data_IF_111452350045
#
_entry.id   IF_111452350045
#
_cell.length_a   1.000
_cell.length_b   1.000
_cell.length_c   1.000
_cell.angle_alpha   90.00
_cell.angle_beta   90.00
_cell.angle_gamma   90.00
#
_symmetry.space_group_name_H-M   'P 1'
#
loop_
_entity.id
_entity.type
_entity.pdbx_description
1 polymer ?
#
# COMPACT_ATOMS: atom_id res chain seq x y z
N UNK A 1 -28.89 10.56 1.11
CA UNK A 1 -27.79 9.96 1.70
C UNK A 1 -28.08 8.64 2.36
N UNK A 2 -29.16 8.50 2.78
CA UNK A 2 -29.49 6.92 3.02
C UNK A 2 -29.17 5.51 1.73
N UNK A 3 -30.09 6.13 0.80
CA UNK A 3 -30.13 5.45 -0.35
C UNK A 3 -29.22 4.94 -0.74
N UNK A 4 -28.03 6.09 -1.14
CA UNK A 4 -26.81 5.40 -1.71
C UNK A 4 -25.49 4.70 -0.78
N UNK A 5 -26.09 4.50 0.31
CA UNK A 5 -25.42 3.90 1.35
C UNK A 5 -26.19 2.17 1.18
N UNK A 6 -27.35 1.98 1.47
CA UNK A 6 -27.66 1.14 1.31
C UNK A 6 -27.22 0.38 -0.11
N UNK A 7 -27.69 0.99 -1.49
CA UNK A 7 -27.17 0.75 -2.64
C UNK A 7 -25.32 0.21 -2.27
N UNK A 8 -24.50 0.84 -1.62
CA UNK A 8 -23.35 0.43 -2.41
C UNK A 8 -23.07 -0.68 -0.88
N UNK A 9 -23.72 -0.65 0.24
CA UNK A 9 -23.33 -2.25 0.78
C UNK A 9 -24.30 -3.33 0.22
N UNK A 10 -25.28 -3.29 -0.23
CA UNK A 10 -26.04 -4.51 -1.33
C UNK A 10 -24.87 -4.63 -2.67
N UNK A 11 -24.55 -3.85 -3.21
CA UNK A 11 -23.51 -3.92 -4.33
C UNK A 11 -22.39 -4.92 -3.11
N UNK A 12 -21.30 -4.11 -2.08
CA UNK A 12 -20.39 -4.79 -1.16
C UNK A 12 -20.78 -6.17 -1.16
N UNK A 13 -22.39 -6.55 -0.48
CA UNK A 13 -22.90 -7.73 0.42
C UNK A 13 -22.82 -8.17 -1.13
N UNK A 14 -23.12 -8.26 -2.26
CA UNK A 14 -23.56 -8.93 -3.42
C UNK A 14 -22.00 -9.43 -4.53
N UNK A 15 -21.33 -8.88 -4.23
CA UNK A 15 -19.86 -9.62 -4.23
C UNK A 15 -18.78 -9.81 -2.89
N UNK A 16 -19.50 -10.03 -2.17
CA UNK A 16 -19.19 -11.11 -0.85
C UNK A 16 -19.59 -12.20 -0.81
N UNK A 17 -20.82 -12.24 -1.32
CA UNK A 17 -21.64 -13.67 -1.49
C UNK A 17 -21.12 -14.72 -3.03
N UNK A 18 -20.57 -13.78 -3.98
CA UNK A 18 -19.93 -14.36 -5.14
C UNK A 18 -19.02 -13.33 -6.22
N UNK A 19 -18.14 -13.41 -5.26
CA UNK A 19 -16.97 -12.71 -6.14
C UNK A 19 -16.89 -12.66 -7.64
N UNK A 20 -17.48 -14.20 -8.08
CA UNK A 20 -17.56 -14.28 -9.28
C UNK A 20 -18.97 -13.78 -9.80
N UNK A 21 -20.00 -13.68 -9.71
CA UNK A 21 -20.93 -12.57 -10.15
C UNK A 21 -20.24 -11.22 -10.72
N UNK A 22 -20.68 -10.75 -12.03
CA UNK A 22 -20.38 -9.58 -12.64
C UNK A 22 -21.72 -8.26 -12.31
N UNK A 23 -20.93 -7.99 -10.90
CA UNK A 23 -21.48 -6.43 -10.48
C UNK A 23 -20.23 -5.60 -11.47
N UNK A 24 -21.44 -5.17 -12.57
CA UNK A 24 -20.39 -3.90 -13.57
C UNK A 24 -19.63 -2.85 -12.56
N UNK A 25 -18.92 -3.08 -13.01
CA UNK A 25 -17.58 -2.23 -12.19
C UNK A 25 -17.96 -0.44 -12.58
N UNK A 26 -19.11 -0.65 -13.49
CA UNK A 26 -19.72 1.13 -14.13
C UNK A 26 -20.57 1.02 -13.15
N UNK A 27 -21.26 -0.01 -12.14
CA UNK A 27 -22.47 0.24 -11.61
C UNK A 27 -21.91 0.67 -10.34
N UNK A 28 -21.50 0.04 -9.78
CA UNK A 28 -20.13 0.19 -8.80
C UNK A 28 -19.91 1.82 -8.36
N UNK A 29 -19.39 2.19 -9.52
CA UNK A 29 -18.76 3.38 -9.72
C UNK A 29 -19.90 4.57 -9.66
N UNK A 30 -21.47 3.84 -10.27
CA UNK A 30 -21.79 5.24 -10.48
C UNK A 30 -22.77 5.14 -9.20
N UNK A 31 -23.00 3.81 -8.52
CA UNK A 31 -23.80 3.53 -7.43
C UNK A 31 -23.04 4.84 -5.76
N UNK A 32 -21.71 5.08 -5.77
CA UNK A 32 -20.89 5.58 -5.40
C UNK A 32 -21.01 6.71 -4.98
N UNK A 33 -21.59 7.52 -6.33
CA UNK A 33 -21.86 9.53 -6.41
C UNK A 33 -20.43 9.79 -6.78
N UNK A 34 -19.67 9.69 -7.48
CA UNK A 34 -18.22 10.25 -7.70
C UNK A 34 -17.54 9.73 -6.46
N UNK A 35 -17.32 9.03 -5.74
CA UNK A 35 -16.49 8.28 -4.68
C UNK A 35 -15.41 7.46 -4.40
N UNK A 36 -15.82 6.65 -6.04
CA UNK A 36 -14.93 5.70 -6.24
C UNK A 36 -14.70 6.16 -7.83
N UNK A 37 -13.12 6.00 -8.01
CA UNK A 37 -12.69 5.83 -8.88
C UNK A 37 -11.39 4.90 -9.67
N UNK A 38 -11.41 4.64 -11.41
CA UNK A 38 -10.19 3.30 -11.52
C UNK A 38 -10.38 3.90 -12.81
N UNK A 39 -8.95 3.77 -12.82
CA UNK A 39 -7.81 3.56 -14.22
C UNK A 39 -7.14 2.87 -14.27
N UNK A 40 -7.40 1.91 -15.55
CA UNK A 40 -6.75 0.70 -15.92
C UNK A 40 -6.31 0.54 -17.08
N UNK A 41 -5.07 -0.13 -16.95
CA UNK A 41 -4.31 0.20 -18.77
C UNK A 41 -3.40 -1.47 -19.26
N UNK A 42 -3.72 -2.01 -19.78
CA UNK A 42 -2.82 -3.26 -20.76
C UNK A 42 -1.92 -2.78 -21.26
N UNK A 43 -0.82 -2.78 -21.03
CA UNK A 43 0.40 -2.07 -21.83
C UNK A 43 0.88 -2.87 -23.22
N UNK A 44 0.25 -3.82 -23.30
CA UNK A 44 0.75 -4.31 -24.56
C UNK A 44 -0.70 -4.17 -25.19
N UNK A 45 -1.80 -4.45 -25.05
CA UNK A 45 -2.59 -4.51 -25.72
C UNK A 45 -3.52 -3.17 -26.21
N UNK A 46 -2.90 -1.83 -25.22
CA UNK A 46 -3.04 -0.70 -24.94
C UNK A 46 -5.02 -0.58 -24.74
N UNK A 47 -5.47 -1.22 -24.02
CA UNK A 47 -6.78 -1.33 -23.79
C UNK A 47 -6.94 -0.60 -22.26
N UNK A 48 -7.98 0.25 -22.40
CA UNK A 48 -7.62 1.12 -21.22
C UNK A 48 -9.12 1.18 -20.37
N UNK A 49 -9.25 1.28 -18.85
CA UNK A 49 -10.69 1.71 -18.46
C UNK A 49 -10.39 2.70 -17.49
N UNK A 50 -11.64 3.58 -17.56
CA UNK A 50 -11.77 4.83 -16.87
C UNK A 50 -13.08 5.15 -16.49
N UNK A 51 -13.53 5.44 -15.17
CA UNK A 51 -14.27 5.39 -14.17
C UNK A 51 -13.97 6.20 -13.51
N UNK A 52 -14.74 7.47 -13.35
CA UNK A 52 -14.22 8.28 -13.01
C UNK A 52 -12.68 9.21 -12.89
N UNK A 53 -11.91 8.58 -13.64
CA UNK A 53 -10.23 8.41 -13.62
C UNK A 53 -10.03 9.58 -14.20
N UNK A 54 -10.85 10.55 -14.83
CA UNK A 54 -9.93 11.86 -15.59
C UNK A 54 -9.94 12.88 -14.77
N UNK A 55 -11.06 12.86 -13.51
CA UNK A 55 -10.77 14.45 -12.47
C UNK A 55 -9.93 14.15 -11.88
N UNK A 56 -9.27 15.25 -10.99
CA UNK A 56 -8.05 15.19 -10.40
C UNK A 56 -8.66 14.48 -8.72
N UNK A 57 -8.14 13.90 -7.97
CA UNK A 57 -8.21 13.43 -7.10
C UNK A 57 -7.01 13.08 -6.03
N UNK A 58 -7.11 13.08 -5.16
CA UNK A 58 -5.96 12.85 -4.10
C UNK A 58 -5.16 11.53 -3.68
N UNK A 59 -4.18 11.74 -4.03
CA UNK A 59 -3.46 10.46 -3.81
C UNK A 59 -2.61 10.03 -3.12
N UNK A 60 -3.26 10.62 -1.93
CA UNK A 60 -2.52 10.12 -0.63
C UNK A 60 -0.53 10.05 -0.39
N UNK A 61 -0.06 9.21 -0.01
CA UNK A 61 1.19 8.35 -0.15
C UNK A 61 1.35 7.92 -1.04
N UNK A 62 0.50 7.60 -2.05
CA UNK A 62 0.44 7.09 -3.55
C UNK A 62 2.22 7.56 -4.00
N UNK A 63 2.03 8.97 -3.82
CA UNK A 63 3.22 9.85 -4.24
C UNK A 63 4.58 9.90 -3.96
N UNK A 64 4.56 8.77 -3.12
CA UNK A 64 6.27 8.54 -2.29
C UNK A 64 7.00 7.49 -3.46
N UNK A 65 6.50 7.31 -4.06
CA UNK A 65 6.82 6.85 -5.19
C UNK A 65 7.95 7.85 -6.08
N UNK A 66 7.09 8.94 -6.42
CA UNK A 66 7.66 10.27 -6.76
C UNK A 66 8.92 10.94 -5.96
N UNK A 67 8.29 10.33 -5.12
CA UNK A 67 9.50 11.07 -3.86
C UNK A 67 10.74 10.43 -3.64
N UNK A 68 10.68 8.69 -3.99
CA UNK A 68 11.70 8.15 -3.93
C UNK A 68 12.52 8.01 -5.26
N UNK A 69 11.88 8.47 -6.44
CA UNK A 69 12.38 8.55 -7.81
C UNK A 69 13.17 9.61 -7.76
N UNK A 70 12.86 10.83 -7.31
CA UNK A 70 13.72 12.02 -7.11
C UNK A 70 14.89 11.75 -6.59
N UNK A 71 14.46 11.36 -5.01
CA UNK A 71 15.71 11.23 -4.31
C UNK A 71 16.84 10.18 -5.01
N UNK A 72 16.79 9.61 -5.95
CA UNK A 72 17.62 8.57 -6.35
C UNK A 72 18.17 9.16 -7.36
N UNK A 73 17.71 10.33 -8.45
CA UNK A 73 17.76 11.04 -9.36
C UNK A 73 18.73 11.92 -9.20
N UNK A 74 18.32 12.88 -7.69
CA UNK A 74 19.50 13.83 -6.69
C UNK A 74 20.30 12.89 -6.85
N UNK A 75 20.50 12.31 -5.84
CA UNK A 75 21.89 11.89 -5.71
C UNK A 75 22.97 11.06 -6.44
N UNK A 76 22.11 10.95 -7.90
CA UNK A 76 22.78 10.35 -8.69
C UNK A 76 23.15 11.57 -9.71
N UNK A 77 22.11 13.04 -9.41
CA UNK A 77 22.64 14.15 -10.36
C UNK A 77 23.97 15.04 -9.41
N UNK A 78 24.17 14.79 -8.43
CA UNK A 78 25.20 15.23 -7.29
C UNK A 78 26.67 14.59 -6.85
N UNK A 79 26.28 13.45 -7.64
CA UNK A 79 27.32 12.17 -7.16
C UNK A 79 27.67 11.98 -6.01
N UNK A 80 26.77 11.88 -4.84
CA UNK A 80 26.63 11.88 -3.89
C UNK A 80 26.54 10.23 -3.73
N UNK A 81 25.66 9.35 -4.52
CA UNK A 81 25.15 8.08 -4.49
C UNK A 81 24.49 7.75 -3.62
N UNK A 82 23.96 6.29 -3.51
CA UNK A 82 22.52 5.86 -2.36
C UNK A 82 23.24 5.65 -1.17
N UNK A 83 24.14 5.79 -0.84
CA UNK A 83 25.20 5.81 0.24
C UNK A 83 25.25 7.00 1.04
N UNK A 84 25.08 7.97 0.63
CA UNK A 84 24.56 9.73 1.13
C UNK A 84 23.91 9.63 2.15
N UNK A 85 24.50 9.85 3.28
CA UNK A 85 23.47 10.10 4.86
C UNK A 85 22.94 11.73 4.84
N UNK A 86 21.16 10.95 4.81
CA UNK A 86 21.00 12.33 5.23
C UNK A 86 20.44 12.85 6.25
N UNK A 87 20.71 14.27 6.81
CA UNK A 87 20.38 14.31 8.61
C UNK A 87 19.88 14.32 8.44
N UNK A 88 19.33 12.80 9.97
CA UNK A 88 18.31 13.01 10.85
C UNK A 88 18.08 13.79 12.10
N UNK A 89 16.68 14.50 11.93
CA UNK A 89 16.97 15.41 13.18
C UNK A 89 16.28 14.63 14.02
N UNK A 90 16.38 13.87 15.09
CA UNK A 90 15.95 13.44 16.67
C UNK A 90 14.21 14.60 16.14
N UNK A 91 13.81 15.08 16.11
CA UNK A 91 12.53 15.14 16.09
C UNK A 91 11.58 14.97 14.76
N UNK A 92 12.76 14.81 13.62
CA UNK A 92 11.85 14.06 12.57
C UNK A 92 10.94 12.17 13.39
N UNK A 93 11.93 11.72 14.12
CA UNK A 93 11.95 10.26 14.49
C UNK A 93 10.20 10.20 14.87
N UNK A 94 9.50 10.80 15.55
CA UNK A 94 8.37 10.42 15.97
C UNK A 94 6.92 10.16 15.40
N UNK A 95 6.91 9.50 14.01
CA UNK A 95 6.14 8.82 12.92
C UNK A 95 6.72 7.86 12.01
N UNK A 96 7.91 7.34 12.49
CA UNK A 96 8.54 6.00 11.77
C UNK A 96 7.76 4.70 11.53
N UNK A 97 8.09 4.03 11.00
CA UNK A 97 7.58 2.64 10.82
C UNK A 97 8.88 1.92 10.66
N UNK A 98 8.83 0.56 11.20
CA UNK A 98 9.73 -0.61 11.03
C UNK A 98 11.27 0.43 11.27
N UNK A 99 12.25 0.33 10.57
CA UNK A 99 13.69 0.50 10.94
C UNK A 99 13.56 1.95 11.25
N UNK A 100 13.13 2.61 10.84
CA UNK A 100 13.25 4.28 11.28
C UNK A 100 12.70 4.09 12.83
N UNK A 101 11.54 3.45 13.33
CA UNK A 101 11.31 3.61 14.69
C UNK A 101 12.00 2.81 15.20
N UNK A 102 12.91 1.24 15.42
CA UNK A 102 14.07 0.67 15.71
C UNK A 102 14.99 1.57 15.97
N UNK A 103 15.31 1.86 14.90
CA UNK A 103 17.29 2.77 15.11
C UNK A 103 17.26 3.92 14.76
N UNK A 104 16.50 5.13 15.71
CA UNK A 104 16.46 5.69 15.53
C UNK A 104 17.82 7.14 15.56
N UNK A 105 18.43 6.45 16.56
CA UNK A 105 19.56 7.13 17.03
C UNK A 105 20.65 7.01 15.87
N UNK A 106 20.59 6.16 14.59
CA UNK A 106 21.37 5.65 13.54
C UNK A 106 21.22 6.91 12.55
N UNK A 107 22.62 6.82 11.66
CA UNK A 107 22.60 7.75 10.05
C UNK A 107 22.07 6.85 9.19
N UNK A 108 21.17 7.60 8.51
CA UNK A 108 20.45 6.31 7.55
C UNK A 108 20.67 7.13 6.01
N UNK A 109 21.05 6.40 5.16
CA UNK A 109 21.69 6.49 3.42
C UNK A 109 20.17 7.01 3.07
N UNK A 110 20.48 7.32 1.91
CA UNK A 110 19.17 7.90 0.67
C UNK A 110 18.79 6.04 0.74
N UNK A 111 19.38 5.51 0.41
CA UNK A 111 19.20 3.97 0.05
C UNK A 111 18.14 3.57 0.84
N UNK A 112 18.52 3.82 2.14
CA UNK A 112 17.80 2.98 3.73
C UNK A 112 16.16 4.02 3.78
N UNK A 113 16.50 5.38 3.40
CA UNK A 113 15.65 6.17 3.48
C UNK A 113 14.34 6.01 2.20
N UNK A 114 15.06 5.82 1.07
CA UNK A 114 14.00 5.11 -0.20
C UNK A 114 13.22 4.25 -0.06
N UNK A 115 14.36 2.97 0.54
CA UNK A 115 13.29 1.52 1.15
C UNK A 115 12.58 1.53 1.99
N UNK A 116 12.51 2.20 3.32
CA UNK A 116 11.37 2.47 4.11
C UNK A 116 10.44 3.22 3.90
N UNK A 117 10.55 4.27 2.49
CA UNK A 117 9.63 5.17 1.85
C UNK A 117 8.81 3.86 1.36
N UNK A 118 9.05 3.05 0.75
CA UNK A 118 8.78 2.15 -0.51
C UNK A 118 8.14 1.21 0.17
N UNK A 119 8.61 0.31 0.68
CA UNK A 119 8.50 -0.75 1.28
C UNK A 119 7.55 -0.29 2.60
N UNK A 120 7.78 0.19 3.68
CA UNK A 120 7.46 0.16 5.02
C UNK A 120 6.19 0.88 4.69
N UNK A 121 6.09 1.97 3.58
CA UNK A 121 5.08 3.31 3.74
C UNK A 121 5.57 4.34 4.99
N UNK A 122 6.90 4.44 5.43
CA UNK A 122 7.59 5.01 6.59
C UNK A 122 7.22 6.68 6.29
N UNK A 123 6.24 7.69 6.85
CA UNK A 123 5.99 9.22 6.31
C UNK A 123 7.14 9.23 6.83
N UNK A 124 8.15 9.27 8.48
CA UNK A 124 9.01 10.11 8.59
C UNK A 124 10.17 9.98 7.42
N UNK A 125 10.57 8.73 6.81
CA UNK A 125 11.65 8.29 6.00
C UNK A 125 11.01 9.46 4.73
N UNK A 126 9.46 9.32 4.27
CA UNK A 126 9.09 10.20 3.14
C UNK A 126 9.13 11.84 3.39
N UNK A 127 9.04 12.07 4.57
CA UNK A 127 9.00 13.67 5.01
C UNK A 127 10.93 14.33 4.91
N UNK A 128 11.71 13.30 5.16
CA UNK A 128 12.88 13.62 5.13
C UNK A 128 13.28 13.78 3.70
N UNK A 129 12.80 12.65 2.93
CA UNK A 129 13.28 12.80 0.94
C UNK A 129 12.85 13.93 0.84
N UNK A 130 12.16 14.38 1.38
CA UNK A 130 10.93 15.70 0.50
C UNK A 130 11.86 16.83 1.25
N UNK A 131 12.23 17.24 2.30
CA UNK A 131 13.14 18.08 2.85
C UNK A 131 14.22 18.47 2.10
N UNK A 132 14.87 17.10 1.89
CA UNK A 132 16.62 16.77 1.80
C UNK A 132 16.37 17.33 0.00
N UNK A 133 15.21 16.84 -0.58
CA UNK A 133 14.94 17.50 -2.09
C UNK A 133 14.98 18.92 -2.15
N UNK A 134 13.98 19.34 -0.98
CA UNK A 134 13.75 20.42 -1.13
C UNK A 134 12.80 21.17 -2.62
N UNK A 135 13.51 22.39 -2.92
CA UNK A 135 13.10 23.14 -4.36
C UNK A 135 13.54 22.21 -5.39
N UNK A 136 14.13 21.02 -5.34
CA UNK A 136 14.02 20.28 -6.81
C UNK A 136 13.12 19.00 -6.72
N UNK A 137 12.31 18.76 -5.67
CA UNK A 137 11.34 18.12 -5.31
C UNK A 137 10.08 18.61 -7.02
N UNK A 138 9.73 19.17 -6.52
CA UNK A 138 8.59 19.87 -7.70
C UNK A 138 9.24 19.72 -9.01
N UNK A 139 10.31 20.83 -9.70
CA UNK A 139 10.82 20.77 -10.49
C UNK A 139 10.91 18.83 -11.09
N UNK A 140 11.81 18.48 -11.02
CA UNK A 140 11.49 17.15 -11.44
C UNK A 140 10.38 16.18 -11.33
N UNK A 141 9.22 16.89 -10.63
CA UNK A 141 7.82 15.72 -10.83
C UNK A 141 7.52 16.54 -11.91
N UNK A 142 7.44 17.65 -12.46
CA UNK A 142 6.90 18.87 -13.32
C UNK A 142 7.13 18.19 -14.50
N UNK A 143 8.96 17.58 -14.48
CA UNK A 143 9.80 17.24 -15.80
C UNK A 143 9.12 15.90 -15.98
N UNK A 144 8.30 14.95 -15.48
CA UNK A 144 7.69 13.70 -16.11
C UNK A 144 6.86 13.83 -16.99
N UNK A 145 5.88 15.31 -17.45
CA UNK A 145 5.18 15.91 -18.50
C UNK A 145 3.92 15.30 -18.13
N UNK A 146 3.40 14.70 -16.86
CA UNK A 146 1.95 14.38 -16.39
C UNK A 146 1.04 14.92 -16.19
N UNK A 147 0.24 14.47 -16.92
CA UNK A 147 -0.93 15.44 -16.69
C UNK A 147 -1.34 15.13 -15.23
N UNK A 148 -1.47 16.63 -14.47
CA UNK A 148 -2.59 16.67 -13.36
C UNK A 148 -1.99 16.36 -12.11
N UNK A 149 -0.64 15.77 -12.19
CA UNK A 149 0.00 15.72 -11.00
C UNK A 149 0.40 17.19 -10.61
N UNK A 150 0.01 17.32 -9.28
CA UNK A 150 -0.52 18.81 -7.90
C UNK A 150 0.61 18.56 -6.79
N UNK A 151 1.38 19.72 -6.68
CA UNK A 151 2.48 19.91 -5.92
C UNK A 151 2.53 18.42 -4.64
N UNK A 152 3.66 17.96 -4.13
CA UNK A 152 3.89 17.11 -3.23
C UNK A 152 4.12 17.54 -1.88
N UNK A 153 3.41 17.41 -0.86
CA UNK A 153 3.34 17.54 0.36
C UNK A 153 3.65 16.66 1.14
N UNK A 154 4.86 17.05 2.61
CA UNK A 154 4.85 15.87 3.52
C UNK A 154 3.55 15.50 3.89
N UNK A 155 3.59 14.46 5.05
CA UNK A 155 2.86 14.68 6.19
C UNK A 155 2.67 15.26 6.86
N UNK A 156 4.18 15.83 7.86
CA UNK A 156 4.46 16.96 8.48
C UNK A 156 3.90 18.20 7.78
N UNK A 157 3.45 18.59 7.05
CA UNK A 157 3.08 19.70 6.51
C UNK A 157 1.58 19.65 6.13
N UNK A 158 0.92 18.47 5.69
CA UNK A 158 -0.48 18.38 6.03
C UNK A 158 -1.18 17.73 7.67
N UNK A 159 -0.23 17.30 8.54
CA UNK A 159 -0.77 17.50 9.86
C UNK A 159 -0.79 18.65 10.67
N UNK A 160 0.27 19.45 9.77
CA UNK A 160 0.00 20.86 10.56
C UNK A 160 -0.65 22.02 10.10
N UNK A 161 -1.21 21.97 9.09
CA UNK A 161 -2.16 22.44 8.57
C UNK A 161 -3.71 21.72 9.10
N UNK A 162 -3.43 20.49 9.36
CA UNK A 162 -5.39 20.19 9.71
C UNK A 162 -4.98 20.98 11.03
N UNK A 163 -4.12 20.49 11.96
CA UNK A 163 -4.14 21.48 13.14
C UNK A 163 -4.11 22.60 13.58
N UNK A 164 -3.91 23.52 12.48
CA UNK A 164 -4.01 25.06 12.92
C UNK A 164 -5.08 25.49 12.36
N UNK A 165 -6.29 24.34 11.36
CA UNK A 165 -7.38 24.57 11.24
C UNK A 165 -8.66 24.44 12.30
N UNK A 166 -7.73 23.32 13.12
CA UNK A 166 -8.73 23.29 14.22
C UNK A 166 -8.78 23.83 15.64
N UNK A 167 -7.27 24.35 15.46
CA UNK A 167 -7.47 25.69 16.68
C UNK A 167 -6.08 26.68 16.48
N UNK A 168 -6.34 27.33 16.24
CA UNK A 168 -4.38 28.06 15.97
C UNK A 168 -3.46 27.77 16.45
N UNK A 169 -3.56 28.08 18.11
CA UNK A 169 -2.93 27.36 19.01
C UNK A 169 -2.16 26.33 18.86
N UNK A 170 -2.39 25.05 17.71
CA UNK A 170 -1.05 24.34 17.45
C UNK A 170 -0.16 24.96 16.35
N UNK A 171 -0.30 26.36 16.28
CA UNK A 171 0.76 26.99 15.42
C UNK A 171 2.12 27.09 16.55
N UNK A 172 1.75 27.29 17.77
CA UNK A 172 2.60 26.81 18.37
C UNK A 172 3.41 25.79 19.52
N UNK A 173 2.83 24.60 18.77
CA UNK A 173 3.01 23.63 19.14
C UNK A 173 4.54 22.85 18.33
N UNK A 174 5.61 22.29 18.81
CA UNK A 174 6.14 21.26 18.00
C UNK A 174 5.51 20.48 17.31
N UNK A 175 6.16 20.13 16.13
CA UNK A 175 5.19 19.97 15.31
C UNK A 175 5.25 18.07 15.38
N UNK A 176 6.36 17.75 15.98
CA UNK A 176 5.96 16.47 16.60
C UNK A 176 5.39 16.08 17.47
N UNK A 177 5.19 17.67 18.64
CA UNK A 177 3.91 16.62 20.05
C UNK A 177 2.23 17.01 19.18
N UNK A 178 2.20 17.89 18.18
CA UNK A 178 1.36 17.83 17.18
C UNK A 178 0.75 17.01 16.80
N UNK A 179 1.47 16.19 15.80
CA UNK A 179 1.18 15.23 14.90
C UNK A 179 1.01 13.57 15.96
N UNK A 180 1.43 13.66 16.74
CA UNK A 180 1.42 12.68 18.20
C UNK A 180 -0.13 12.89 19.07
N UNK A 181 -0.33 14.27 18.82
CA UNK A 181 -2.02 14.24 19.37
C UNK A 181 -3.01 14.43 18.16
N UNK A 182 -2.80 13.86 16.56
CA UNK A 182 -3.35 13.60 16.06
C UNK A 182 -3.67 12.09 15.72
N UNK A 183 -2.79 11.71 15.83
CA UNK A 183 -2.44 10.26 15.34
C UNK A 183 -2.86 9.34 16.22
N UNK A 184 -1.98 9.64 17.44
CA UNK A 184 -2.37 8.52 18.62
C UNK A 184 -3.94 9.11 19.43
N UNK A 185 -4.72 7.69 19.15
CA UNK A 185 -5.92 7.81 19.51
C UNK A 185 -6.36 7.68 21.29
N UNK A 186 -4.93 6.83 22.11
CA UNK A 186 -4.89 7.16 23.00
C UNK A 186 -5.23 8.26 23.81
N UNK A 187 -5.79 8.80 24.88
CA UNK A 187 -6.22 9.67 25.94
C UNK A 187 -4.84 10.05 26.24
N UNK A 188 -3.83 9.66 26.68
CA UNK A 188 -2.37 10.00 27.30
C UNK A 188 -1.89 11.11 26.15
N UNK A 189 -2.28 10.82 24.75
CA UNK A 189 -1.59 11.88 24.07
C UNK A 189 -1.48 13.53 25.13
N UNK A 190 -0.15 13.98 25.11
CA UNK A 190 -0.35 15.29 25.73
C UNK A 190 -0.45 16.40 25.35
N UNK A 191 -1.72 17.09 26.07
CA UNK A 191 -2.33 18.09 25.74
C UNK A 191 -1.24 19.09 25.38
N UNK A 192 -1.08 19.72 24.17
CA UNK A 192 -0.05 20.55 24.30
C UNK A 192 0.31 21.84 25.40
N UNK A 193 0.95 22.02 26.19
CA UNK A 193 1.03 23.19 26.55
C UNK A 193 0.18 24.66 26.12
N UNK A 194 -0.66 24.85 25.01
CA UNK A 194 -1.09 26.18 25.46
C UNK A 194 -2.52 25.78 25.48
N UNK A 195 -3.05 24.14 25.92
CA UNK A 195 -3.94 23.77 25.74
C UNK A 195 -5.03 23.79 27.51
N UNK A 196 -5.67 24.54 28.00
CA UNK A 196 -6.68 23.97 29.19
C UNK A 196 -6.95 22.57 28.86
N UNK A 197 -7.78 22.34 27.86
CA UNK A 197 -8.10 21.36 28.39
C UNK A 197 -8.39 20.52 26.52
N UNK A 198 -7.87 19.11 26.82
CA UNK A 198 -7.70 18.55 25.29
C UNK A 198 -8.78 18.77 24.22
N UNK A 199 -8.33 19.54 22.95
CA UNK A 199 -9.37 19.82 21.99
C UNK A 199 -10.14 18.78 21.28
N UNK A 200 -9.80 17.04 21.65
CA UNK A 200 -10.44 16.08 21.60
C UNK A 200 -11.84 15.85 22.40
N UNK A 201 -11.90 16.56 23.60
CA UNK A 201 -12.79 16.35 24.27
C UNK A 201 -14.13 17.20 24.43
N UNK A 202 -13.75 18.06 23.36
CA UNK A 202 -14.84 18.83 22.70
C UNK A 202 -16.15 18.03 22.10
N UNK A 203 -17.80 18.62 22.45
CA UNK A 203 -18.49 17.91 21.43
C UNK A 203 -18.69 18.30 20.20
N UNK A 204 -18.14 19.19 19.65
CA UNK A 204 -17.57 19.65 17.88
C UNK A 204 -16.77 18.98 17.30
N UNK A 205 -15.27 17.84 18.18
CA UNK A 205 -14.46 17.59 17.25
C UNK A 205 -14.55 17.01 16.26
N UNK A 206 -15.43 15.76 16.28
CA UNK A 206 -15.11 15.38 15.09
C UNK A 206 -15.55 15.64 13.57
N UNK A 207 -16.49 16.86 14.00
CA UNK A 207 -16.96 17.29 13.23
C UNK A 207 -15.80 18.80 12.76
N UNK A 208 -15.24 19.21 13.75
CA UNK A 208 -13.59 20.11 12.94
C UNK A 208 -12.69 19.46 12.48
N UNK A 209 -12.34 18.11 12.98
CA UNK A 209 -11.28 17.71 12.31
C UNK A 209 -11.82 17.00 11.07
N UNK A 210 -12.97 16.69 10.56
CA UNK A 210 -13.54 16.26 9.55
C UNK A 210 -13.78 17.65 8.70
N UNK A 211 -13.80 18.74 8.72
CA UNK A 211 -13.78 20.07 8.28
C UNK A 211 -12.46 20.03 7.94
N UNK A 212 -11.65 20.31 9.05
CA UNK A 212 -10.02 20.28 8.85
C UNK A 212 -9.59 19.82 7.56
N UNK A 213 -9.59 18.10 7.31
CA UNK A 213 -9.47 17.42 6.60
C UNK A 213 -10.14 17.64 5.48
N UNK A 214 -11.15 18.16 4.72
CA UNK A 214 -11.63 18.64 3.61
C UNK A 214 -11.30 20.00 3.06
N UNK A 215 -10.83 20.77 4.07
CA UNK A 215 -10.34 21.59 3.51
C UNK A 215 -8.47 21.24 3.43
N UNK A 216 -8.15 20.59 3.84
CA UNK A 216 -6.63 19.87 3.27
C UNK A 216 -6.89 19.08 1.78
N UNK A 217 -7.78 18.42 1.44
CA UNK A 217 -8.04 18.15 0.27
C UNK A 217 -8.59 19.32 -0.47
N UNK A 218 -8.96 20.25 -0.37
CA UNK A 218 -9.33 21.11 -1.09
C UNK A 218 -8.26 22.03 -1.34
N UNK A 219 -6.76 22.34 -0.66
CA UNK A 219 -6.04 22.71 -1.47
C UNK A 219 -5.03 21.77 -2.50
N UNK A 220 -5.40 20.77 -2.92
CA UNK A 220 -4.92 20.07 -4.07
C UNK A 220 -3.64 19.07 -4.32
N UNK A 221 -2.70 19.34 -2.64
CA UNK A 221 -1.86 18.81 -2.91
C UNK A 221 -1.78 17.14 -2.51
N UNK A 222 -0.65 16.68 -3.00
CA UNK A 222 -0.55 15.31 -3.43
C UNK A 222 -1.68 14.79 -4.10
N UNK A 223 -2.21 15.30 -5.43
CA UNK A 223 -3.71 15.27 -5.95
C UNK A 223 -3.32 14.80 -7.58
N UNK A 224 -3.85 14.10 -7.96
CA UNK A 224 -3.60 14.27 -9.89
C UNK A 224 -4.61 13.23 -10.08
N UNK A 225 -4.60 12.90 -11.45
CA UNK A 225 -5.55 11.83 -11.55
C UNK A 225 -5.03 10.37 -11.69
N UNK A 226 -6.04 9.81 -11.49
CA UNK A 226 -5.44 8.23 -11.55
C UNK A 226 -4.66 7.65 -12.90
N UNK A 227 -5.56 8.02 -13.88
CA UNK A 227 -4.60 7.79 -15.43
C UNK A 227 -3.09 8.40 -15.27
N UNK A 228 -2.99 9.87 -15.05
CA UNK A 228 -1.59 10.40 -14.70
C UNK A 228 -0.54 9.69 -13.52
N UNK A 229 -0.94 9.25 -12.46
CA UNK A 229 -0.26 8.38 -11.72
C UNK A 229 0.06 7.06 -12.47
N UNK A 230 -1.00 6.62 -13.48
CA UNK A 230 -0.33 5.26 -13.45
C UNK A 230 0.91 5.43 -15.21
N UNK A 231 0.53 6.27 -15.67
CA UNK A 231 1.38 7.05 -16.76
C UNK A 231 2.75 7.22 -16.04
N UNK A 232 3.22 7.97 -14.98
CA UNK A 232 3.64 7.92 -14.23
C UNK A 232 4.75 6.81 -13.85
N UNK A 233 3.88 6.02 -13.27
CA UNK A 233 4.69 4.75 -12.45
C UNK A 233 4.88 3.95 -13.58
N UNK A 234 4.36 4.02 -14.68
CA UNK A 234 5.07 2.94 -16.06
C UNK A 234 6.24 3.49 -16.11
N UNK A 235 6.38 5.19 -16.54
CA UNK A 235 7.57 5.89 -17.25
C UNK A 235 8.66 5.27 -16.06
N UNK A 236 8.43 5.63 -14.67
CA UNK A 236 9.86 4.93 -13.22
C UNK A 236 9.75 4.07 -13.68
N UNK A 237 9.16 2.60 -13.26
CA UNK A 237 9.04 1.43 -13.57
C UNK A 237 9.60 0.83 -14.79
N UNK A 238 9.58 1.50 -16.47
CA UNK A 238 10.03 0.36 -17.51
C UNK A 238 11.13 1.31 -18.01
N UNK A 239 12.03 2.75 -17.41
CA UNK A 239 12.07 2.82 -17.41
C UNK A 239 12.51 4.40 -18.30
N UNK A 240 11.67 4.86 -18.81
CA UNK A 240 11.84 6.53 -19.43
C UNK A 240 11.87 7.75 -18.78
N UNK A 241 12.07 7.53 -16.95
CA UNK A 241 12.19 8.62 -16.29
C UNK A 241 13.21 8.65 -15.01
N UNK A 242 14.29 7.21 -15.41
CA UNK A 242 15.22 7.11 -14.18
C UNK A 242 16.60 6.53 -15.17
N UNK A 243 17.95 6.84 -14.78
CA UNK A 243 18.64 5.53 -14.89
C UNK A 243 18.65 4.56 -14.23
N UNK A 244 19.14 3.71 -15.22
CA UNK A 244 18.65 1.95 -15.47
C UNK A 244 19.24 1.27 -14.20
N UNK A 245 20.09 2.13 -13.17
CA UNK A 245 20.28 1.42 -12.33
C UNK A 245 19.08 2.25 -10.60
N UNK A 246 18.86 3.05 -11.17
CA UNK A 246 17.88 3.47 -10.19
C UNK A 246 16.74 3.25 -10.48
N UNK A 247 15.54 2.79 -11.69
CA UNK A 247 15.13 2.21 -12.08
C UNK A 247 15.48 0.74 -11.42
N UNK A 248 15.97 0.00 -11.19
CA UNK A 248 16.16 -1.66 -11.39
C UNK A 248 16.20 -1.88 -10.05
N UNK A 249 16.89 -0.23 -8.69
CA UNK A 249 17.27 0.25 -7.70
C UNK A 249 15.10 -0.35 -6.73
N UNK A 250 14.55 0.64 -7.52
CA UNK A 250 12.90 1.41 -7.19
C UNK A 250 12.30 -0.23 -7.71
N UNK A 251 12.11 -1.05 -8.66
CA UNK A 251 12.01 -1.70 -8.99
C UNK A 251 11.82 -3.02 -8.40
N UNK A 252 12.68 -3.29 -7.69
CA UNK A 252 13.06 -3.73 -6.07
C UNK A 252 11.87 -3.66 -5.26
N UNK A 253 12.19 -2.52 -5.07
CA UNK A 253 11.42 -2.05 -3.51
C UNK A 253 10.10 -2.00 -3.99
N UNK A 254 9.84 -1.77 -4.96
CA UNK A 254 8.14 -1.87 -5.34
C UNK A 254 7.30 -3.51 -5.07
N UNK A 255 8.54 -4.33 -5.76
CA UNK A 255 8.65 -5.84 -5.82
C UNK A 255 8.20 -6.16 -4.48
N UNK A 256 9.24 -5.55 -3.22
CA UNK A 256 9.19 -6.23 -1.55
C UNK A 256 8.15 -5.95 -1.28
N UNK A 257 6.86 -5.15 -1.73
CA UNK A 257 6.10 -4.39 -0.83
C UNK A 257 5.03 -5.36 -0.01
N UNK A 258 4.63 -5.35 0.84
CA UNK A 258 3.95 -6.87 1.01
C UNK A 258 2.32 -6.93 0.70
N UNK A 259 2.05 -5.58 0.71
CA UNK A 259 0.48 -5.76 0.69
C UNK A 259 -0.36 -4.72 -0.37
N UNK A 260 -0.92 -5.43 -1.60
CA UNK A 260 -1.75 -4.15 -2.51
C UNK A 260 -3.19 -4.63 -2.55
N UNK A 261 -4.12 -3.13 -1.83
CA UNK A 261 -5.50 -3.67 -1.94
C UNK A 261 -5.60 -3.54 -3.56
N UNK A 262 -5.39 -2.85 -4.58
CA UNK A 262 -6.14 -4.09 -6.05
C UNK A 262 -5.63 -5.50 -6.25
N UNK A 263 -5.02 -6.06 -5.76
CA UNK A 263 -4.55 -7.51 -5.81
C UNK A 263 -4.86 -8.16 -4.72
N UNK A 264 -5.63 -7.95 -3.78
CA UNK A 264 -6.42 -9.03 -2.73
C UNK A 264 -6.74 -9.86 -2.61
N UNK A 265 -7.83 -9.79 -3.72
CA UNK A 265 -8.58 -10.67 -4.13
C UNK A 265 -8.28 -11.33 -5.81
N UNK A 266 -6.96 -11.00 -5.99
CA UNK A 266 -6.07 -11.85 -7.45
C UNK A 266 -5.62 -12.95 -7.27
N UNK A 267 -5.76 -13.89 -7.95
CA UNK A 267 -5.45 -15.12 -7.86
C UNK A 267 -4.26 -15.06 -7.76
N UNK A 268 -3.64 -16.30 -7.01
CA UNK A 268 -2.09 -16.42 -6.44
C UNK A 268 -1.02 -16.44 -7.63
N UNK A 269 -1.08 -17.23 -8.59
CA UNK A 269 -0.36 -17.12 -10.00
C UNK A 269 0.04 -15.73 -10.74
N UNK A 270 -0.51 -14.48 -10.32
CA UNK A 270 -0.59 -13.60 -10.73
C UNK A 270 0.84 -12.67 -10.32
N UNK A 271 1.60 -12.06 -10.49
CA UNK A 271 2.67 -11.40 -9.84
C UNK A 271 2.40 -9.66 -9.97
N UNK A 272 2.25 -9.19 -8.95
CA UNK A 272 1.54 -7.96 -8.40
C UNK A 272 2.76 -6.94 -7.88
N UNK A 273 2.92 -5.97 -8.15
CA UNK A 273 4.37 -4.75 -7.88
C UNK A 273 2.88 -3.60 -7.44
N UNK A 274 3.47 -3.16 -6.50
CA UNK A 274 2.55 -1.99 -6.12
C UNK A 274 2.28 -1.22 -4.67
N UNK A 275 1.42 0.14 -4.83
CA UNK A 275 1.46 0.31 -3.31
C UNK A 275 -0.14 0.57 -2.72
N UNK A 276 -0.62 0.90 -1.16
CA UNK A 276 -1.58 1.43 -0.78
C UNK A 276 -0.95 2.94 -0.66
N UNK A 277 -2.26 4.13 -0.27
CA UNK A 277 -2.44 4.66 0.21
C UNK A 277 -3.77 4.68 1.01
N UNK A 278 -3.60 5.49 2.40
CA UNK A 278 -4.58 5.50 3.36
C UNK A 278 -4.39 7.01 3.69
N UNK A 279 -5.55 7.53 4.07
CA UNK A 279 -5.65 8.87 4.73
C UNK A 279 -7.02 9.00 5.49
N UNK A 280 -7.15 10.20 6.03
CA UNK A 280 -9.08 9.93 6.70
C UNK A 280 -9.82 10.20 5.55
N UNK A 281 -10.64 8.74 5.78
CA UNK A 281 -11.78 8.46 5.09
C UNK A 281 -11.57 8.48 3.25
N UNK A 282 -10.42 8.35 3.24
CA UNK A 282 -10.09 8.06 1.49
C UNK A 282 -9.01 7.08 1.64
N UNK A 283 -8.68 6.22 0.82
CA UNK A 283 -7.80 4.94 0.18
C UNK A 283 -7.72 5.28 -1.34
N UNK A 284 -6.33 4.59 -1.62
CA UNK A 284 -6.26 4.59 -3.13
C UNK A 284 -5.09 3.39 -2.67
N UNK A 285 -5.00 2.85 -3.94
CA UNK A 285 -4.63 1.64 -4.31
C UNK A 285 -3.53 1.59 -5.49
N UNK A 286 -2.35 1.67 -6.31
CA UNK A 286 -1.84 1.48 -7.29
C UNK A 286 -1.61 -0.20 -7.39
N UNK A 287 -1.39 -0.95 -8.62
CA UNK A 287 -0.52 -1.94 -8.79
C UNK A 287 -0.38 -2.14 -10.48
N UNK A 288 0.87 -2.67 -10.63
CA UNK A 288 0.91 -3.58 -11.77
C UNK A 288 1.02 -4.94 -11.84
N UNK A 289 0.51 -5.99 -12.75
CA UNK A 289 -0.44 -7.26 -12.36
C UNK A 289 0.40 -7.61 -13.92
N UNK A 290 1.19 -8.74 -13.68
CA UNK A 290 2.15 -9.64 -14.55
C UNK A 290 1.11 -10.22 -15.27
N UNK A 291 0.64 -10.97 -16.25
CA UNK A 291 0.04 -11.73 -16.60
C UNK A 291 0.54 -12.62 -17.85
N UNK A 292 -0.06 -13.33 -18.42
CA UNK A 292 0.32 -14.57 -19.37
C UNK A 292 -0.42 -13.81 -21.00
N UNK A 293 -1.17 -12.53 -20.31
CA UNK A 293 -1.52 -11.09 -22.08
C UNK A 293 -0.60 -9.96 -21.79
N UNK A 294 -0.04 -10.00 -20.50
CA UNK A 294 0.88 -8.67 -20.49
C UNK A 294 0.95 -7.88 -18.73
N UNK A 295 1.00 -7.15 -18.98
CA UNK A 295 1.17 -6.19 -17.59
C UNK A 295 -0.10 -5.23 -17.66
N UNK A 296 -0.96 -5.45 -16.37
CA UNK A 296 -1.91 -4.59 -16.56
C UNK A 296 -1.65 -3.22 -15.21
N UNK A 297 -1.48 -2.46 -15.70
CA UNK A 297 -1.30 -1.17 -14.65
C UNK A 297 -3.05 -0.26 -13.75
N UNK A 298 -3.18 -0.75 -13.16
CA UNK A 298 -4.53 -0.29 -11.93
C UNK A 298 -4.49 0.58 -10.80
N UNK A 299 -5.10 1.59 -10.92
CA UNK A 299 -4.98 2.45 -10.37
C UNK A 299 -7.10 2.91 -9.87
N UNK A 300 -7.04 2.67 -7.99
CA UNK A 300 -8.12 2.34 -7.47
C UNK A 300 -8.17 3.78 -6.88
N UNK A 301 -9.11 4.11 -6.12
CA UNK A 301 -9.40 5.02 -4.96
C UNK A 301 -11.02 5.14 -4.72
N UNK A 302 -11.00 5.42 -3.25
CA UNK A 302 -12.44 5.31 -2.48
C UNK A 302 -12.25 6.91 -1.71
N UNK A 303 -13.03 7.74 -2.00
CA UNK A 303 -13.69 8.54 -0.53
C UNK A 303 -14.51 8.74 -0.20
N UNK A 304 -14.72 9.53 1.12
CA UNK A 304 -15.87 9.61 2.22
C UNK A 304 -16.62 7.95 2.40
N UNK A 305 -15.37 6.70 2.69
CA UNK A 305 -15.67 5.93 3.32
C UNK A 305 -15.83 5.68 5.34
N UNK A 306 -16.77 5.05 5.28
CA UNK A 306 -17.09 4.80 6.80
C UNK A 306 -15.61 4.29 7.71
N UNK A 307 -15.18 2.95 7.12
CA UNK A 307 -13.77 2.28 7.26
C UNK A 307 -12.53 2.40 6.88
N UNK A 308 -11.35 1.77 6.75
CA UNK A 308 -10.38 1.69 6.06
C UNK A 308 -10.84 0.52 5.48
N UNK A 309 -11.36 -0.97 6.39
CA UNK A 309 -11.59 -1.84 5.74
C UNK A 309 -12.51 -2.15 4.38
N UNK A 310 -13.34 -1.31 4.75
CA UNK A 310 -14.59 -1.27 3.65
C UNK A 310 -14.08 -0.21 2.21
N UNK A 311 -13.25 0.65 2.28
CA UNK A 311 -11.87 1.04 1.22
C UNK A 311 -11.76 -0.23 0.86
N UNK A 312 -10.01 -0.53 1.56
CA UNK A 312 -9.63 -1.87 1.14
C UNK A 312 -10.43 -2.65 -0.08
N UNK A 313 -11.67 -3.26 1.09
CA UNK A 313 -12.21 -4.23 -0.04
C UNK A 313 -13.08 -3.87 -1.57
N UNK A 314 -13.41 -2.32 -1.68
CA UNK A 314 -13.96 -1.62 -2.74
C UNK A 314 -12.55 -1.68 -3.62
N UNK A 315 -11.69 -1.21 -2.90
CA UNK A 315 -10.21 -1.17 -3.78
C UNK A 315 -9.62 -2.20 -4.84
N UNK A 316 -10.16 -3.78 -3.96
CA UNK A 316 -9.56 -5.44 -4.44
C UNK A 316 -11.19 -5.49 -5.29
N UNK A 317 -12.21 -5.36 -5.02
CA UNK A 317 -13.00 -5.29 -6.01
C UNK A 317 -13.28 -5.19 -7.18
N UNK A 318 -12.50 -3.59 -7.31
CA UNK A 318 -12.54 -2.58 -8.18
C UNK A 318 -11.15 -3.53 -9.49
N UNK A 319 -10.08 -3.20 -8.63
CA UNK A 319 -8.64 -3.71 -8.87
C UNK A 319 -8.90 -5.67 -9.77
N UNK A 320 -10.00 -6.08 -9.22
CA UNK A 320 -9.86 -7.33 -9.77
C UNK A 320 -11.11 -7.82 -11.01
N UNK A 321 -11.75 -6.52 -10.92
CA UNK A 321 -12.83 -6.47 -11.90
C UNK A 321 -12.58 -5.72 -13.30
N UNK A 322 -11.36 -4.63 -12.94
CA UNK A 322 -10.53 -4.04 -13.87
C UNK A 322 -9.62 -5.23 -15.04
N UNK A 323 -9.22 -5.83 -13.90
CA UNK A 323 -7.99 -7.05 -14.36
C UNK A 323 -8.72 -7.78 -15.26
N UNK A 324 -9.54 -8.19 -15.14
CA UNK A 324 -11.05 -9.49 -15.51
C UNK A 324 -11.12 -9.04 -17.14
N UNK A 325 -11.43 -7.22 -16.84
CA UNK A 325 -11.89 -7.16 -18.67
C UNK A 325 -10.30 -6.69 -19.36
N UNK A 326 -9.87 -6.42 -18.70
CA UNK A 326 -8.32 -6.13 -19.44
C UNK A 326 -7.72 -7.12 -19.95
N UNK A 327 -7.15 -8.40 -19.29
CA UNK A 327 -6.79 -9.33 -19.59
C UNK A 327 -7.54 -11.09 -19.51
N UNK A 328 -8.54 -10.96 -19.97
CA UNK A 328 -9.47 -11.73 -19.91
C UNK A 328 -8.88 -13.00 -20.72
N UNK A 329 -9.42 -14.37 -19.86
CA UNK A 329 -8.30 -14.89 -19.89
C UNK A 329 -7.14 -15.41 -19.33
N UNK A 330 -6.63 -14.35 -18.83
CA UNK A 330 -5.71 -14.61 -18.22
C UNK A 330 -6.03 -15.44 -17.28
N UNK A 331 -6.61 -15.53 -16.62
CA UNK A 331 -7.19 -16.40 -15.46
C UNK A 331 -6.96 -17.76 -15.96
N UNK A 332 -6.55 -18.57 -14.67
CA UNK A 332 -5.98 -19.95 -15.13
C UNK A 332 -6.90 -20.34 -13.66
N UNK A 333 -7.94 -20.92 -13.34
CA UNK A 333 -8.34 -21.45 -12.14
C UNK A 333 -7.14 -22.60 -11.68
N UNK A 334 -6.43 -22.11 -10.61
CA UNK A 334 -5.49 -23.32 -10.11
C UNK A 334 -6.19 -24.70 -9.05
N UNK A 335 -7.00 -24.71 -10.05
CA UNK A 335 -8.22 -25.99 -9.76
C UNK A 335 -6.95 -27.31 -10.02
N UNK A 336 -5.60 -27.10 -11.00
CA UNK A 336 -4.58 -28.18 -10.57
C UNK A 336 -4.44 -28.46 -9.40
N UNK A 337 -4.52 -29.49 -8.85
CA UNK A 337 -4.14 -30.29 -7.67
C UNK A 337 -2.83 -29.86 -7.04
N UNK A 338 -2.78 -29.57 -5.72
CA UNK A 338 -1.51 -29.35 -5.15
C UNK A 338 -0.72 -30.36 -5.53
N UNK A 339 0.47 -30.42 -5.92
CA UNK A 339 1.23 -31.09 -6.30
C UNK A 339 1.64 -32.18 -4.59
N UNK A 340 1.46 -33.32 -4.82
CA UNK A 340 1.33 -34.28 -3.82
C UNK A 340 2.72 -34.29 -3.18
N UNK A 341 3.50 -33.70 -4.19
CA UNK A 341 5.37 -33.50 -3.41
C UNK A 341 6.11 -32.07 -3.83
N UNK A 342 6.79 -31.55 -2.60
CA UNK A 342 6.64 -30.33 -2.65
C UNK A 342 7.64 -30.03 -4.17
N UNK A 343 7.88 -29.03 -4.85
CA UNK A 343 8.42 -28.76 -6.46
C UNK A 343 10.24 -28.93 -5.78
N UNK A 344 11.02 -29.67 -6.19
CA UNK A 344 12.37 -29.74 -5.82
C UNK A 344 13.04 -27.72 -5.63
N UNK A 345 12.46 -26.85 -5.99
CA UNK A 345 12.93 -25.88 -5.54
C UNK A 345 12.34 -25.37 -4.43
N UNK A 346 11.62 -26.53 -3.47
CA UNK A 346 11.57 -26.04 -2.25
C UNK A 346 11.58 -26.98 -1.13
N UNK A 347 12.25 -26.25 -0.16
CA UNK A 347 13.45 -27.76 1.13
C UNK A 347 12.38 -27.50 2.23
N UNK A 348 12.20 -26.31 2.20
CA UNK A 348 10.62 -26.80 3.65
C UNK A 348 9.96 -25.35 3.24
N UNK A 349 8.47 -25.88 4.20
CA UNK A 349 7.07 -25.11 3.97
C UNK A 349 6.96 -25.59 5.69
N UNK A 350 6.97 -24.84 6.33
CA UNK A 350 6.29 -25.01 7.98
C UNK A 350 5.49 -23.78 8.05
N UNK A 351 4.49 -23.60 8.95
CA UNK A 351 3.70 -22.99 9.92
C UNK A 351 4.40 -22.84 11.28
N UNK A 352 4.94 -21.91 11.85
CA UNK A 352 5.22 -21.53 13.25
C UNK A 352 4.76 -20.94 14.22
N UNK A 353 4.64 -20.50 15.25
CA UNK A 353 4.63 -19.11 15.89
C UNK A 353 5.86 -18.22 16.20
N UNK A 354 6.21 -17.57 16.01
CA UNK A 354 7.34 -16.90 16.15
C UNK A 354 8.29 -16.96 17.15
N UNK A 355 9.43 -16.86 16.97
CA UNK A 355 10.40 -17.86 17.96
C UNK A 355 10.78 -19.30 17.91
N UNK A 356 10.01 -19.68 17.37
CA UNK A 356 9.11 -21.40 17.64
C UNK A 356 10.21 -22.26 16.57
N UNK A 357 10.63 -22.84 16.50
CA UNK A 357 11.14 -23.93 15.95
C UNK A 357 10.20 -25.16 15.62
N UNK A 358 9.03 -25.35 16.28
CA UNK A 358 8.38 -26.49 16.00
C UNK A 358 6.94 -25.76 14.82
N UNK A 359 6.62 -26.88 14.26
CA UNK A 359 5.35 -26.59 13.41
C UNK A 359 4.15 -26.95 14.38
N UNK A 360 3.39 -25.69 14.19
CA UNK A 360 1.90 -25.54 14.81
C UNK A 360 0.98 -25.25 13.87
N UNK A 361 -0.15 -26.18 14.28
CA UNK A 361 -1.33 -25.80 13.54
C UNK A 361 -2.76 -25.52 14.28
N UNK A 362 -2.17 -25.38 15.81
CA UNK A 362 -2.97 -24.06 16.45
C UNK A 362 -2.32 -22.75 17.37
N UNK A 363 -3.23 -21.56 17.04
CA UNK A 363 -2.32 -20.19 17.43
C UNK A 363 -3.16 -20.08 18.17
N UNK A 364 -2.54 -18.60 19.46
CA UNK A 364 -3.54 -17.53 20.67
C UNK A 364 -4.05 -16.55 19.58
N UNK A 365 -5.16 -16.17 19.41
CA UNK A 365 -5.56 -14.88 19.41
C UNK A 365 -4.64 -14.07 20.21
N UNK A 366 -4.50 -12.98 19.41
CA UNK A 366 -3.44 -12.01 19.36
C UNK A 366 -1.93 -12.74 18.78
N UNK A 367 -1.76 -13.55 18.58
CA UNK A 367 -0.86 -14.17 18.12
C UNK A 367 -0.11 -13.96 16.79
N UNK A 368 0.92 -14.58 16.46
CA UNK A 368 1.16 -13.96 15.22
C UNK A 368 1.73 -15.72 14.33
N UNK A 369 0.72 -16.08 13.50
CA UNK A 369 1.39 -17.16 12.30
C UNK A 369 2.63 -16.48 11.14
N UNK A 370 3.52 -17.60 11.57
CA UNK A 370 4.31 -17.19 10.99
C UNK A 370 4.42 -18.37 9.40
N UNK A 371 5.00 -18.41 8.40
CA UNK A 371 4.97 -19.37 7.35
C UNK A 371 6.56 -19.33 6.54
N UNK A 372 7.32 -19.92 7.14
CA UNK A 372 8.70 -20.22 6.91
C UNK A 372 8.76 -21.30 5.54
N UNK A 373 9.58 -20.78 4.50
CA UNK A 373 9.47 -21.20 3.41
C UNK A 373 11.11 -20.82 3.41
N UNK A 374 11.72 -22.07 3.05
CA UNK A 374 13.26 -22.50 2.12
C UNK A 374 13.50 -22.31 0.58
N UNK A 375 13.84 -22.18 -0.10
CA UNK A 375 13.37 -21.82 -1.60
C UNK A 375 14.66 -21.29 -1.93
N UNK A 376 15.17 -22.47 -2.93
CA UNK A 376 16.21 -22.38 -4.04
C UNK A 376 15.75 -21.97 -5.89
N UNK A 377 14.86 -21.45 -5.66
CA UNK A 377 14.34 -21.04 -7.44
C UNK A 377 15.82 -20.92 -8.18
N UNK A 378 15.19 -21.22 -9.41
CA UNK A 378 16.81 -21.59 -10.25
C UNK A 378 16.19 -20.33 -10.89
N UNK A 379 15.62 -19.25 -11.19
CA UNK A 379 15.89 -17.97 -11.72
C UNK A 379 15.05 -17.09 -10.61
N UNK A 380 15.22 -15.88 -10.53
CA UNK A 380 14.45 -14.77 -9.21
C UNK A 380 12.69 -15.00 -10.04
N UNK A 381 12.34 -15.57 -8.60
CA UNK A 381 10.68 -15.90 -8.79
C UNK A 381 10.11 -14.85 -7.47
N UNK A 382 9.10 -14.58 -7.75
CA UNK A 382 8.22 -14.05 -6.49
C UNK A 382 7.75 -15.32 -5.79
N UNK A 383 7.76 -14.85 -4.45
CA UNK A 383 6.80 -16.26 -3.50
C UNK A 383 5.60 -15.28 -3.25
N UNK A 384 4.18 -16.19 -3.84
CA UNK A 384 3.20 -15.27 -3.43
C UNK A 384 2.38 -16.48 -2.32
N UNK A 385 2.52 -15.82 -1.50
CA UNK A 385 1.18 -16.15 0.05
C UNK A 385 0.25 -16.00 0.17
N UNK A 386 -1.17 -16.64 -0.02
CA UNK A 386 -2.20 -15.59 0.36
C UNK A 386 -2.82 -17.38 1.92
N UNK A 387 -3.17 -16.17 2.67
CA UNK A 387 -3.75 -16.48 4.15
C UNK A 387 -5.52 -16.23 3.70
N UNK A 388 -6.18 -17.49 4.41
CA UNK A 388 -7.83 -17.33 3.91
C UNK A 388 -8.51 -17.57 5.51
N UNK A 389 -9.55 -16.86 5.57
CA UNK A 389 -10.43 -17.00 7.15
C UNK A 389 -11.51 -18.01 6.84
N UNK A 390 -11.79 -18.49 7.74
CA UNK A 390 -13.22 -19.19 7.42
C UNK A 390 -14.24 -18.38 7.02
N UNK A 391 -14.25 -17.27 7.30
CA UNK A 391 -15.63 -16.03 6.75
C UNK A 391 -15.09 -15.72 5.22
N UNK A 392 -14.20 -16.56 4.61
CA UNK A 392 -13.63 -15.93 2.90
C UNK A 392 -12.92 -14.60 2.97
N UNK A 393 -12.74 -14.24 3.84
CA UNK A 393 -11.53 -12.90 3.90
C UNK A 393 -10.58 -13.65 4.02
N UNK A 394 -9.50 -12.63 3.38
CA UNK A 394 -8.33 -13.23 2.82
C UNK A 394 -7.38 -12.02 2.93
N UNK A 395 -5.59 -12.47 3.02
CA UNK A 395 -4.95 -11.55 2.96
C UNK A 395 -3.35 -12.19 1.64
N UNK A 396 -2.47 -11.43 1.10
CA UNK A 396 -2.27 -11.59 0.07
C UNK A 396 -0.66 -10.87 0.88
N UNK A 397 0.09 -11.84 0.52
CA UNK A 397 1.60 -11.51 0.82
C UNK A 397 2.88 -11.82 -0.52
N UNK A 398 3.62 -11.23 -0.61
CA UNK A 398 4.69 -11.86 -1.57
C UNK A 398 6.02 -10.99 -1.31
N UNK A 399 7.07 -12.02 -1.99
CA UNK A 399 8.90 -11.44 -1.58
C UNK A 399 9.28 -12.31 -2.60
N UNK A 400 10.13 -11.45 -3.43
CA UNK A 400 11.13 -11.71 -3.83
C UNK A 400 12.24 -12.82 -3.74
N UNK A 401 12.31 -14.10 -4.33
CA UNK A 401 13.72 -14.96 -3.47
C UNK A 401 14.68 -14.58 -4.82
N UNK A 402 15.96 -14.80 -4.65
CA UNK A 402 17.24 -14.75 -6.24
C UNK A 402 17.52 -15.79 -6.24
N UNK A 403 17.24 -16.38 -7.29
CA UNK A 403 17.93 -17.91 -7.64
C UNK A 403 19.33 -18.25 -7.06
N UNK A 404 19.59 -19.73 -7.12
CA UNK A 404 20.50 -20.37 -7.11
C UNK A 404 21.14 -20.34 -5.85
N UNK A 405 20.47 -19.79 -4.34
CA UNK A 405 20.84 -20.14 -3.34
C UNK A 405 19.90 -20.39 -2.25
N UNK A 406 19.90 -21.26 -1.29
CA UNK A 406 18.32 -21.70 -0.46
C UNK A 406 18.43 -20.08 0.22
N UNK A 407 16.79 -19.30 -0.28
CA UNK A 407 16.82 -18.28 0.88
C UNK A 407 15.76 -18.55 1.60
N UNK A 408 15.54 -18.30 2.53
CA UNK A 408 14.84 -18.25 3.71
C UNK A 408 13.64 -16.96 3.58
N UNK A 409 13.02 -17.27 3.40
CA UNK A 409 11.39 -16.16 3.52
C UNK A 409 10.67 -16.20 4.93
N UNK A 410 10.30 -15.31 5.55
CA UNK A 410 9.34 -15.22 6.49
C UNK A 410 7.85 -14.59 6.16
N UNK A 411 6.47 -15.43 6.26
CA UNK A 411 5.40 -14.45 5.71
C UNK A 411 4.48 -14.53 7.63
N UNK A 412 4.03 -13.48 7.63
CA UNK A 412 3.18 -13.36 8.71
C UNK A 412 1.87 -12.83 8.58
N UNK A 413 0.95 -13.55 9.65
CA UNK A 413 -0.17 -13.21 9.92
C UNK A 413 -0.65 -13.21 11.28
N UNK A 414 -0.96 -11.80 11.58
CA UNK A 414 -1.72 -11.19 12.90
C UNK A 414 -2.84 -12.05 12.91
N UNK A 415 -2.91 -12.87 14.47
CA UNK A 415 -4.26 -13.06 14.42
C UNK A 415 -5.18 -12.77 15.44
N UNK A 416 -6.04 -12.06 14.80
CA UNK A 416 -6.84 -11.20 15.88
C UNK A 416 -8.40 -11.86 16.08
N UNK A 417 -8.76 -12.97 15.38
CA UNK A 417 -9.79 -13.43 15.15
C UNK A 417 -10.13 -15.22 15.48
N UNK A 418 -10.47 -15.57 16.52
CA UNK A 418 -10.49 -17.20 16.56
C UNK A 418 -11.13 -17.48 15.27
N UNK A 419 -11.21 -18.69 14.69
CA UNK A 419 -11.53 -19.77 13.74
C UNK A 419 -10.44 -20.78 13.04
N UNK A 420 -11.13 -21.00 11.99
CA UNK A 420 -10.25 -21.65 10.73
C UNK A 420 -9.47 -21.01 9.79
N UNK A 421 -8.43 -21.00 9.50
CA UNK A 421 -7.38 -20.57 9.01
C UNK A 421 -7.20 -21.55 7.52
N UNK A 422 -6.61 -21.18 6.50
CA UNK A 422 -5.78 -22.11 5.34
C UNK A 422 -5.11 -20.96 4.29
N UNK A 423 -4.01 -21.35 4.39
CA UNK A 423 -2.57 -20.69 3.62
C UNK A 423 -2.37 -21.37 2.71
N UNK A 424 -1.81 -20.83 1.30
CA UNK A 424 -1.48 -21.19 0.10
C UNK A 424 -0.17 -20.58 -0.38
N UNK A 425 0.52 -21.07 -0.76
CA UNK A 425 2.11 -20.51 -1.48
C UNK A 425 1.61 -20.72 -2.59
N UNK A 426 2.00 -20.04 -3.41
CA UNK A 426 2.20 -19.92 -5.25
C UNK A 426 4.06 -19.98 -5.61
N UNK A 427 4.26 -20.30 -6.81
CA UNK A 427 5.95 -19.97 -7.30
C UNK A 427 5.84 -19.60 -8.44
N UNK A 428 6.06 -19.02 -8.88
CA UNK A 428 5.87 -18.63 -10.27
C UNK A 428 5.03 -19.00 -11.37
N UNK A 429 3.79 -18.14 -10.72
CA UNK A 429 2.51 -18.69 -11.11
C UNK A 429 1.84 -19.86 -11.08
N UNK A 430 2.48 -20.85 -9.92
CA UNK A 430 1.96 -22.28 -10.01
C UNK A 430 1.84 -22.38 -8.24
N UNK A 431 0.62 -23.03 -8.13
CA UNK A 431 0.46 -23.66 -6.51
C UNK A 431 1.26 -24.55 -5.92
N UNK A 432 2.25 -24.60 -5.13
CA UNK A 432 3.22 -25.09 -4.81
C UNK A 432 3.05 -25.72 -3.66
N UNK A 433 2.32 -25.29 -2.45
CA UNK A 433 2.16 -25.82 -1.29
C UNK A 433 0.31 -25.26 -0.37
N UNK A 434 -0.15 -25.81 0.11
CA UNK A 434 -1.72 -25.37 1.19
C UNK A 434 -1.50 -26.06 2.28
N UNK A 435 -1.82 -25.50 3.02
CA UNK A 435 -2.15 -25.96 4.85
C UNK A 435 -3.31 -25.46 5.43
N UNK A 436 -4.22 -25.75 6.30
CA UNK A 436 -5.04 -25.38 7.30
C UNK A 436 -4.14 -25.31 8.74
N UNK A 437 -4.80 -24.39 9.90
CA UNK A 437 -4.42 -23.87 11.19
C UNK A 437 -5.80 -23.00 11.91
N UNK A 438 -5.58 -23.13 12.98
CA UNK A 438 -6.70 -22.81 13.68
C UNK A 438 -6.06 -21.64 14.82
N UNK A 439 -7.13 -20.84 15.38
CA UNK A 439 -6.43 -19.57 15.95
C UNK A 439 -7.79 -19.79 17.32
N UNK A 440 -7.23 -20.14 18.45
CA UNK A 440 -7.89 -20.14 19.81
C UNK A 440 -7.63 -18.83 20.66
N UNK A 441 -8.66 -18.89 21.27
CA UNK A 441 -8.34 -17.52 22.47
C UNK A 441 -7.57 -18.26 23.90
#
# INVERSE_FOLDING_TARGET
>A
MRTSVLLLLAASLAAQINPHRDVSLEDLVRASGGRLAVYAHNLETKATISLNGVGERHLGTLTRVFVAAAALAEARRTGVGYGHVVPYPKAAYRGGRGLLRERHDEAFTVGDLVEATIVHDDPAATDLLVSWLGKQLQPWVDGLHLSGLRPIASRGARDAYVLGQIDHRFDAVPVAAAQRWLHDGDSKAVVPSPFDTDPRRRSDHVRRLGDAWEAWYARRRNAGTPQGFADALVAILRGDALHRDDQNFLARLVRAVPTVANARDLELHLVVHGFDARSWRRAASAAMVETQKGTVVIVTQAAGMASEQDAAHLLAVMGTAALRRLAAGAWRNLDQEVPTALPTTLRKVELRAPGSDQVCTDFKVSGTAQLVVEAAPRQPTVLVVRWTRSDGSHRRESREFVGHEFTRGVFSLPLHRSGSYSVELAIGGRRAWAGNFQARD
#
